data_IF_730186061555
#
_entry.id   IF_730186061555
#
_cell.length_a   1.000
_cell.length_b   1.000
_cell.length_c   1.000
_cell.angle_alpha   90.00
_cell.angle_beta   90.00
_cell.angle_gamma   90.00
#
_symmetry.space_group_name_H-M   'P 1'
#
loop_
_entity.id
_entity.type
_entity.pdbx_description
1 polymer ?
#
# COMPACT_ATOMS: atom_id res chain seq x y z
N UNK A 1 -25.95 -49.60 38.75
CA UNK A 1 -24.87 -48.30 38.20
C UNK A 1 -26.15 -46.59 38.06
N UNK A 2 -25.60 -46.41 39.14
CA UNK A 2 -25.26 -45.43 39.71
C UNK A 2 -25.21 -44.05 38.75
N UNK A 3 -26.29 -43.17 38.65
CA UNK A 3 -26.43 -42.02 39.40
C UNK A 3 -25.87 -40.64 39.05
N UNK A 4 -26.08 -39.64 38.46
CA UNK A 4 -25.50 -38.33 38.14
C UNK A 4 -26.79 -37.44 37.77
N UNK A 5 -28.03 -37.06 38.53
CA UNK A 5 -27.98 -35.95 39.37
C UNK A 5 -27.06 -34.26 38.99
N UNK A 6 -28.26 -33.44 38.82
CA UNK A 6 -28.36 -32.42 38.64
C UNK A 6 -27.34 -31.40 38.58
N UNK A 7 -26.85 -30.09 37.98
CA UNK A 7 -27.24 -28.91 38.17
C UNK A 7 -27.58 -27.99 37.47
N UNK A 8 -28.72 -27.24 38.18
CA UNK A 8 -29.16 -26.12 37.52
C UNK A 8 -28.48 -24.97 37.93
N UNK A 9 -28.02 -23.62 37.11
CA UNK A 9 -27.66 -22.63 37.60
C UNK A 9 -28.31 -21.74 36.90
N UNK A 10 -29.14 -20.94 37.78
CA UNK A 10 -29.86 -19.95 37.21
C UNK A 10 -28.76 -18.98 37.45
N UNK A 11 -29.72 -17.80 36.77
CA UNK A 11 -29.60 -15.81 37.18
C UNK A 11 -28.42 -15.61 36.26
N UNK A 12 -29.00 -14.98 35.82
CA UNK A 12 -28.85 -13.34 35.42
C UNK A 12 -27.17 -12.55 35.97
N UNK A 13 -26.86 -11.99 34.33
CA UNK A 13 -26.46 -11.05 34.10
C UNK A 13 -26.69 -10.35 33.39
N UNK A 14 -27.56 -8.93 33.40
CA UNK A 14 -28.24 -7.95 32.95
C UNK A 14 -26.81 -7.24 32.92
N UNK A 15 -27.31 -5.82 31.57
CA UNK A 15 -25.95 -5.28 31.33
C UNK A 15 -25.27 -5.47 30.35
N UNK A 16 -24.79 -4.84 29.60
CA UNK A 16 -25.07 -3.24 28.72
C UNK A 16 -25.40 -3.65 27.09
N UNK A 17 -25.82 -3.08 26.37
CA UNK A 17 -26.01 -2.37 25.08
C UNK A 17 -24.77 -1.09 25.14
N UNK A 18 -23.63 -1.07 24.34
CA UNK A 18 -24.73 -0.25 23.26
C UNK A 18 -24.03 -0.54 21.83
N UNK A 19 -25.08 -0.62 20.96
CA UNK A 19 -25.45 -0.49 19.67
C UNK A 19 -24.90 0.81 19.58
N UNK A 20 -24.15 1.42 19.18
CA UNK A 20 -24.21 2.72 18.46
C UNK A 20 -23.67 2.50 16.91
N UNK A 21 -24.26 2.76 15.91
CA UNK A 21 -24.68 3.55 14.74
C UNK A 21 -22.87 2.67 13.62
N UNK A 22 -23.66 2.69 12.74
CA UNK A 22 -22.98 2.43 11.34
C UNK A 22 -21.82 2.16 10.63
N UNK A 23 -21.75 0.78 10.35
CA UNK A 23 -20.44 0.65 9.12
C UNK A 23 -20.70 -0.01 8.23
N UNK A 24 -21.52 0.37 7.11
CA UNK A 24 -21.89 -0.11 6.08
C UNK A 24 -20.62 0.02 5.22
N UNK A 25 -19.50 -0.53 5.36
CA UNK A 25 -18.64 -0.53 4.93
C UNK A 25 -17.54 -2.59 5.02
N UNK A 26 -18.78 -3.63 3.57
CA UNK A 26 -18.19 -4.08 3.35
C UNK A 26 -16.48 -3.40 2.55
N UNK A 27 -15.70 -3.91 2.92
CA UNK A 27 -14.56 -3.60 2.33
C UNK A 27 -14.08 -5.22 1.75
N UNK A 28 -14.44 -5.26 0.78
CA UNK A 28 -14.05 -6.89 -0.18
C UNK A 28 -12.61 -6.55 0.10
N UNK A 29 -12.29 -7.84 0.81
CA UNK A 29 -10.81 -8.50 0.32
C UNK A 29 -10.55 -7.59 -0.89
N UNK A 30 -9.76 -6.45 -1.31
CA UNK A 30 -8.83 -5.88 -2.57
C UNK A 30 -7.11 -5.85 -1.89
N UNK A 31 -6.56 -6.72 -1.55
CA UNK A 31 -4.98 -6.46 -1.29
C UNK A 31 -4.28 -4.71 -0.77
N UNK A 32 -5.08 -4.61 0.05
CA UNK A 32 -4.30 -3.59 0.80
C UNK A 32 -3.04 -3.61 1.10
N UNK A 33 -1.93 -3.25 -0.07
CA UNK A 33 -0.34 -3.10 0.44
C UNK A 33 -0.77 -1.64 0.92
N UNK A 34 -0.67 -1.71 2.10
CA UNK A 34 -0.49 -1.11 3.65
C UNK A 34 0.82 -0.16 3.12
N UNK A 35 1.13 0.82 2.60
CA UNK A 35 2.69 1.25 2.25
C UNK A 35 2.83 1.98 4.19
N UNK A 36 4.28 1.69 3.97
CA UNK A 36 5.30 2.60 5.83
C UNK A 36 5.73 3.39 5.18
N UNK A 37 5.31 4.66 6.20
CA UNK A 37 6.09 5.70 6.08
C UNK A 37 7.54 5.68 5.49
N UNK A 38 8.21 6.65 4.66
CA UNK A 38 9.30 6.31 4.23
C UNK A 38 9.91 4.85 3.38
N UNK A 39 8.98 4.49 3.17
CA UNK A 39 9.33 2.93 1.84
C UNK A 39 9.04 3.29 0.74
N UNK A 40 9.29 2.19 -0.42
CA UNK A 40 9.53 2.87 -1.60
C UNK A 40 7.77 2.04 -2.16
N UNK A 41 7.25 2.23 -2.48
CA UNK A 41 6.16 1.53 -3.29
C UNK A 41 5.61 2.18 -4.77
N UNK A 42 5.21 0.76 -5.56
CA UNK A 42 4.90 1.21 -6.88
C UNK A 42 3.31 1.34 -6.64
N UNK A 43 2.36 2.57 -7.50
CA UNK A 43 1.29 2.84 -7.86
C UNK A 43 0.78 3.17 -9.27
N UNK A 44 0.07 2.68 -9.49
CA UNK A 44 -0.71 3.28 -10.70
C UNK A 44 -1.47 4.97 -10.72
N UNK A 45 -1.09 5.75 -11.74
CA UNK A 45 -1.71 6.98 -11.47
C UNK A 45 -1.92 7.11 -13.07
N UNK A 46 -3.56 7.75 -13.45
CA UNK A 46 -3.79 7.70 -14.62
C UNK A 46 -3.41 6.40 -15.90
N UNK A 47 -3.66 5.66 -15.52
CA UNK A 47 -3.18 4.29 -16.59
C UNK A 47 -1.89 3.66 -16.47
N UNK A 48 -0.68 4.63 -15.88
CA UNK A 48 0.97 4.51 -15.80
C UNK A 48 1.27 3.97 -14.27
N UNK A 49 2.10 3.12 -14.27
CA UNK A 49 2.55 2.86 -13.15
C UNK A 49 4.01 3.86 -12.71
N UNK A 50 3.97 4.42 -11.32
CA UNK A 50 5.07 5.17 -11.06
C UNK A 50 5.64 4.75 -9.75
N UNK A 51 7.08 4.52 -9.30
CA UNK A 51 7.94 4.39 -8.12
C UNK A 51 8.14 5.50 -7.44
N UNK A 52 7.22 5.85 -6.49
CA UNK A 52 7.52 6.92 -5.40
C UNK A 52 7.82 6.45 -3.96
N UNK A 53 8.35 7.08 -3.38
CA UNK A 53 8.89 7.45 -1.63
C UNK A 53 7.45 7.91 -1.09
N UNK A 54 7.30 6.89 -0.03
CA UNK A 54 5.85 6.99 0.68
C UNK A 54 6.17 8.20 2.07
N UNK A 55 5.78 9.07 1.90
CA UNK A 55 6.29 10.77 2.61
C UNK A 55 5.43 10.43 3.77
N UNK A 56 4.04 10.30 4.36
CA UNK A 56 2.75 9.94 4.81
C UNK A 56 2.07 9.36 4.40
N UNK A 57 1.45 8.12 5.86
CA UNK A 57 0.13 7.38 5.28
C UNK A 57 -0.68 8.10 6.29
N UNK A 58 -2.39 8.11 5.89
CA UNK A 58 -3.44 8.46 6.54
C UNK A 58 -4.95 7.21 6.92
N UNK A 59 -4.31 6.25 7.79
CA UNK A 59 -4.88 4.89 7.96
C UNK A 59 -6.21 5.13 8.08
N UNK A 60 -7.04 6.87 8.63
CA UNK A 60 -8.20 7.09 8.41
C UNK A 60 -8.69 7.28 7.38
N UNK A 61 -8.02 8.22 6.12
CA UNK A 61 -8.81 8.15 4.92
C UNK A 61 -8.95 7.08 4.10
N UNK A 62 -7.59 5.94 4.08
CA UNK A 62 -6.87 4.95 3.27
C UNK A 62 -6.19 5.71 2.25
N UNK A 63 -5.25 6.83 2.65
CA UNK A 63 -4.69 7.38 1.42
C UNK A 63 -3.19 7.40 1.96
N UNK A 64 -2.05 7.45 1.16
CA UNK A 64 -0.65 7.62 1.10
C UNK A 64 -0.38 8.82 0.43
N UNK A 65 0.23 9.45 0.67
CA UNK A 65 1.16 11.04 0.39
C UNK A 65 2.48 10.15 -0.07
N UNK A 66 2.81 10.09 -1.21
CA UNK A 66 3.37 9.45 -2.31
C UNK A 66 4.53 10.30 -3.14
N UNK A 67 5.99 10.36 -2.79
CA UNK A 67 6.52 10.86 -3.69
C UNK A 67 6.45 10.50 -4.75
N UNK A 68 6.11 10.59 -5.89
CA UNK A 68 6.62 9.88 -7.61
C UNK A 68 7.58 10.29 -8.28
N UNK A 69 8.72 9.20 -8.62
CA UNK A 69 9.52 9.31 -9.72
C UNK A 69 9.04 9.60 -10.92
N UNK A 70 9.16 10.44 -11.53
CA UNK A 70 9.20 10.56 -13.18
C UNK A 70 10.66 9.05 -13.75
N UNK A 71 9.64 8.52 -14.80
CA UNK A 71 10.43 7.61 -15.11
C UNK A 71 11.20 8.13 -16.78
N UNK A 72 12.77 8.86 -16.68
CA UNK A 72 13.56 9.10 -17.71
C UNK A 72 13.81 7.90 -18.82
N UNK A 73 13.03 8.02 -19.87
CA UNK A 73 13.72 7.42 -21.17
C UNK A 73 15.14 7.37 -21.07
N UNK A 74 16.08 6.34 -20.64
CA UNK A 74 17.31 6.30 -20.68
C UNK A 74 17.89 6.10 -22.11
N UNK A 75 18.56 6.61 -23.26
CA UNK A 75 19.59 6.38 -24.48
C UNK A 75 19.50 4.52 -24.47
N UNK A 76 19.44 4.16 -23.41
CA UNK A 76 20.36 2.90 -23.10
C UNK A 76 19.00 1.90 -22.24
N UNK A 77 18.99 0.33 -22.77
CA UNK A 77 17.89 -0.37 -21.87
C UNK A 77 17.75 -0.04 -20.94
N UNK A 78 18.42 0.56 -19.61
CA UNK A 78 18.02 0.50 -18.41
C UNK A 78 17.23 1.77 -18.15
N UNK A 79 16.08 1.38 -17.49
CA UNK A 79 14.97 2.35 -17.41
C UNK A 79 15.53 3.49 -16.19
N UNK A 80 15.57 4.56 -15.89
CA UNK A 80 15.82 5.57 -15.17
C UNK A 80 15.13 6.04 -14.36
N UNK A 81 15.09 6.17 -13.21
CA UNK A 81 13.80 6.82 -12.36
C UNK A 81 15.00 8.19 -11.65
N UNK A 82 13.85 9.65 -11.36
CA UNK A 82 14.59 10.93 -11.29
C UNK A 82 13.48 11.65 -10.72
N UNK A 83 13.72 12.05 -9.41
CA UNK A 83 12.71 13.30 -8.38
C UNK A 83 13.13 14.00 -9.57
N UNK A 84 10.84 14.28 -9.81
CA UNK A 84 11.29 15.58 -10.51
C UNK A 84 11.27 17.03 -9.80
N UNK A 85 11.57 18.10 -10.48
CA UNK A 85 11.66 19.77 -9.81
C UNK A 85 11.05 20.27 -10.14
N UNK A 86 9.64 20.80 -9.29
CA UNK A 86 9.30 20.36 -7.82
C UNK A 86 8.65 19.06 -8.39
N UNK A 87 9.02 18.05 -6.66
CA UNK A 87 8.41 17.15 -6.35
C UNK A 87 7.72 17.11 -6.51
N UNK A 88 6.88 16.35 -7.31
CA UNK A 88 5.38 15.44 -7.26
C UNK A 88 5.17 14.58 -6.37
N UNK A 89 4.52 15.24 -5.35
CA UNK A 89 3.65 14.88 -4.04
C UNK A 89 2.47 14.48 -4.27
N UNK A 90 1.73 13.27 -4.33
CA UNK A 90 0.29 13.10 -4.56
C UNK A 90 -0.29 12.18 -3.40
N UNK A 91 -1.38 12.74 -3.25
CA UNK A 91 -2.21 11.92 -2.41
C UNK A 91 -2.83 10.46 -2.84
N UNK A 92 -2.55 9.23 -3.10
CA UNK A 92 -3.45 8.03 -3.74
C UNK A 92 -3.97 7.06 -2.67
N UNK A 93 -5.27 6.23 -3.07
CA UNK A 93 -5.90 5.52 -2.55
C UNK A 93 -4.89 3.98 -2.27
N UNK A 94 -5.00 3.52 -1.18
CA UNK A 94 -4.14 2.36 -1.21
C UNK A 94 -4.72 1.08 -2.37
N UNK A 95 -5.45 1.18 -2.62
CA UNK A 95 -5.67 0.56 -3.49
C UNK A 95 -5.38 0.66 -5.22
N UNK A 96 -4.59 2.03 -5.46
CA UNK A 96 -3.60 2.38 -5.98
C UNK A 96 -2.66 1.84 -6.34
N UNK A 97 -2.27 1.66 -5.18
CA UNK A 97 -0.69 0.63 -4.93
C UNK A 97 -0.71 -0.68 -5.44
N UNK A 98 0.52 -0.74 -6.15
CA UNK A 98 0.54 -2.29 -6.95
C UNK A 98 1.31 -3.26 -6.03
N UNK A 99 2.02 -2.45 -5.24
CA UNK A 99 3.22 -3.60 -3.83
C UNK A 99 4.49 -2.74 -3.65
N UNK A 100 4.79 -2.94 -2.55
CA UNK A 100 6.15 -2.62 -2.03
C UNK A 100 7.39 -2.68 -2.97
N UNK A 101 8.08 -2.08 -3.01
CA UNK A 101 9.40 -2.25 -3.83
C UNK A 101 10.69 -1.77 -3.20
N UNK A 102 11.71 -2.63 -3.20
CA UNK A 102 12.74 -2.03 -2.27
C UNK A 102 13.38 -0.77 -3.01
N UNK A 103 14.33 -0.20 -2.14
CA UNK A 103 14.74 0.83 -2.28
C UNK A 103 15.76 1.25 -3.45
N UNK A 104 15.44 1.61 -4.51
CA UNK A 104 15.93 1.96 -5.73
C UNK A 104 17.46 2.56 -5.76
N UNK A 105 18.32 2.01 -6.16
CA UNK A 105 19.68 1.56 -6.11
C UNK A 105 20.56 3.33 -7.14
N UNK A 106 20.66 4.06 -6.55
CA UNK A 106 21.49 5.30 -6.93
C UNK A 106 22.29 5.11 -7.87
N UNK A 107 21.86 5.69 -9.18
CA UNK A 107 22.95 5.91 -10.54
C UNK A 107 24.00 7.06 -10.75
N UNK A 108 25.37 6.68 -10.80
CA UNK A 108 25.63 7.95 -11.01
C UNK A 108 26.76 8.63 -10.13
N UNK A 109 27.37 9.49 -10.80
CA UNK A 109 28.46 10.16 -10.43
C UNK A 109 27.61 11.45 -9.43
N UNK A 110 26.43 11.47 -9.37
CA UNK A 110 25.69 12.54 -8.54
C UNK A 110 24.79 12.12 -7.70
N UNK A 111 24.02 10.68 -8.03
CA UNK A 111 23.75 10.09 -6.72
C UNK A 111 21.86 10.44 -7.15
N UNK A 112 21.50 11.48 -8.55
CA UNK A 112 20.56 11.85 -8.56
C UNK A 112 19.46 10.95 -9.63
N UNK A 113 19.88 10.00 -10.16
CA UNK A 113 19.28 9.15 -10.77
C UNK A 113 19.16 7.61 -10.40
N UNK A 114 17.54 7.02 -10.12
CA UNK A 114 17.74 5.77 -9.34
C UNK A 114 17.55 4.66 -10.27
N UNK A 115 18.44 3.64 -10.40
CA UNK A 115 17.24 2.00 -10.99
C UNK A 115 16.38 1.23 -10.07
N UNK A 116 15.37 0.75 -10.73
CA UNK A 116 14.83 -0.27 -10.13
C UNK A 116 15.58 -1.69 -9.97
N UNK A 117 15.21 -2.26 -9.30
CA UNK A 117 15.77 -4.27 -9.33
C UNK A 117 14.40 -4.67 -10.76
N UNK A 118 15.48 -5.28 -11.28
CA UNK A 118 15.01 -6.24 -12.29
C UNK A 118 13.63 -6.95 -12.03
N UNK A 119 13.85 -7.65 -10.90
CA UNK A 119 12.74 -7.82 -9.97
C UNK A 119 11.85 -7.58 -9.68
N UNK A 120 11.94 -6.30 -9.04
CA UNK A 120 10.77 -5.49 -8.82
C UNK A 120 10.18 -4.65 -9.93
N UNK A 121 10.96 -4.64 -10.70
CA UNK A 121 10.38 -4.27 -12.37
C UNK A 121 9.45 -5.00 -12.90
N UNK A 122 9.79 -6.20 -13.10
CA UNK A 122 8.52 -7.56 -13.51
C UNK A 122 7.55 -7.47 -12.78
N UNK A 123 7.83 -7.33 -11.41
CA UNK A 123 6.36 -7.48 -10.58
C UNK A 123 5.56 -6.54 -10.74
N UNK A 124 6.22 -5.66 -10.79
CA UNK A 124 5.39 -3.98 -11.32
C UNK A 124 4.05 -3.99 -11.88
N UNK A 125 5.37 -4.69 -13.23
CA UNK A 125 4.80 -4.71 -14.74
C UNK A 125 3.78 -5.51 -14.76
N UNK A 126 3.98 -7.11 -14.40
CA UNK A 126 2.86 -7.93 -13.69
C UNK A 126 1.29 -7.92 -13.15
N UNK A 127 1.70 -7.34 -12.01
CA UNK A 127 0.70 -6.60 -11.16
C UNK A 127 -0.33 -5.64 -11.99
N UNK A 128 0.23 -4.66 -12.67
CA UNK A 128 -0.35 -3.61 -13.85
C UNK A 128 -1.00 -4.56 -14.79
N UNK A 129 -0.33 -5.46 -15.57
CA UNK A 129 -1.12 -5.74 -16.77
C UNK A 129 -2.43 -6.88 -15.87
N UNK A 130 -2.11 -7.21 -14.90
CA UNK A 130 -3.67 -8.06 -14.43
C UNK A 130 -4.57 -7.26 -13.69
N UNK A 131 -4.14 -5.49 -13.64
CA UNK A 131 -5.47 -4.64 -13.27
C UNK A 131 -5.77 -3.87 -14.15
#
# INVERSE_FOLDING_TARGET
MARKVAELIDDVNHEMEPTPAAIPMAVPAELDVVPEKGDFVAAVYEGVWYVGKVLKVDESDGDAKISFMKKTRGSTSVEKFKWPQPQDKIWIKFNQILCNVNEPEPIGKSGREFKLGEDDHELICQIFQMK
#
